data_IF_766385403311
#
_entry.id   IF_766385403311
#
_cell.length_a   1.000
_cell.length_b   1.000
_cell.length_c   1.000
_cell.angle_alpha   90.00
_cell.angle_beta   90.00
_cell.angle_gamma   90.00
#
_symmetry.space_group_name_H-M   'P 1'
#
loop_
_entity.id
_entity.type
_entity.pdbx_description
1 polymer ?
#
# COMPACT_ATOMS: atom_id res chain seq x y z
N UNK A 1 -1.32 -19.31 -11.93
CA UNK A 1 0.19 -19.54 -10.80
C UNK A 1 -0.05 -21.04 -10.59
N UNK A 2 0.89 -21.73 -10.30
CA UNK A 2 0.62 -23.15 -9.78
C UNK A 2 0.83 -23.47 -7.94
N UNK A 3 0.42 -23.50 -7.08
CA UNK A 3 0.73 -23.49 -5.86
C UNK A 3 0.93 -24.71 -5.36
N UNK A 4 2.27 -24.79 -4.71
CA UNK A 4 2.87 -26.15 -4.30
C UNK A 4 3.76 -25.97 -2.72
N UNK A 5 3.38 -27.13 -2.35
CA UNK A 5 3.89 -27.19 -1.11
C UNK A 5 5.23 -26.85 -0.47
N UNK A 6 5.55 -26.94 0.09
CA UNK A 6 7.17 -26.21 0.59
C UNK A 6 7.93 -27.31 -0.33
N UNK A 7 7.95 -28.85 0.14
CA UNK A 7 8.77 -29.66 -0.05
C UNK A 7 8.50 -30.25 -1.31
N UNK A 8 8.15 -29.39 -2.42
CA UNK A 8 7.46 -30.50 -3.62
C UNK A 8 8.33 -29.91 -5.02
N UNK A 9 8.98 -30.99 -5.44
CA UNK A 9 9.95 -31.13 -6.90
C UNK A 9 9.89 -30.41 -7.34
N UNK A 10 8.88 -29.72 -8.01
CA UNK A 10 8.65 -28.93 -9.01
C UNK A 10 9.50 -27.73 -8.79
N UNK A 11 9.64 -27.14 -7.74
CA UNK A 11 10.20 -26.04 -6.86
C UNK A 11 11.67 -26.05 -7.19
N UNK A 12 12.43 -27.31 -7.27
CA UNK A 12 13.71 -27.05 -7.81
C UNK A 12 13.98 -27.59 -9.07
N UNK A 13 13.01 -28.03 -9.63
CA UNK A 13 12.76 -27.91 -11.45
C UNK A 13 13.63 -26.52 -12.18
N UNK A 14 14.01 -26.87 -12.94
CA UNK A 14 14.50 -25.28 -13.86
C UNK A 14 13.24 -24.59 -14.61
N UNK A 15 13.20 -23.88 -15.21
CA UNK A 15 12.24 -22.76 -15.48
C UNK A 15 11.72 -23.03 -17.25
N UNK A 16 12.60 -23.59 -17.43
CA UNK A 16 12.65 -24.19 -18.99
C UNK A 16 12.28 -25.47 -18.35
N UNK A 17 12.38 -26.74 -18.65
CA UNK A 17 11.84 -27.53 -17.95
C UNK A 17 10.59 -27.52 -17.37
N UNK A 18 9.85 -27.19 -16.42
CA UNK A 18 8.86 -26.19 -16.21
C UNK A 18 7.63 -25.51 -17.19
N UNK A 19 8.07 -24.83 -17.98
CA UNK A 19 7.82 -24.77 -19.69
C UNK A 19 7.73 -25.32 -20.29
N UNK A 20 8.20 -26.33 -20.59
CA UNK A 20 8.24 -26.76 -21.72
C UNK A 20 6.60 -28.42 -20.84
N UNK A 21 6.49 -28.35 -19.97
CA UNK A 21 5.74 -29.61 -19.38
C UNK A 21 4.60 -28.56 -19.35
N UNK A 22 4.51 -27.45 -18.74
CA UNK A 22 3.32 -26.70 -18.79
C UNK A 22 2.61 -26.38 -20.44
N UNK A 23 3.62 -26.26 -21.29
CA UNK A 23 3.21 -25.84 -22.62
C UNK A 23 2.56 -26.83 -23.36
N UNK A 24 2.93 -28.62 -22.90
CA UNK A 24 2.28 -29.75 -23.34
C UNK A 24 1.06 -30.13 -22.88
N UNK A 25 0.49 -29.51 -21.82
CA UNK A 25 -0.85 -29.63 -21.11
C UNK A 25 -2.04 -28.29 -22.09
N UNK A 26 -0.73 -27.19 -22.76
CA UNK A 26 -2.28 -26.39 -23.23
C UNK A 26 -2.45 -26.39 -24.84
N UNK A 27 -3.11 -26.24 -25.32
CA UNK A 27 -3.33 -26.96 -26.87
C UNK A 27 -2.92 -25.99 -27.65
N UNK A 28 -2.13 -24.59 -27.44
CA UNK A 28 -1.31 -23.15 -28.01
C UNK A 28 0.03 -23.16 -27.11
N UNK A 29 0.79 -23.33 -27.76
CA UNK A 29 2.38 -23.41 -26.54
C UNK A 29 2.26 -21.80 -26.67
N UNK A 30 1.57 -20.80 -27.68
CA UNK A 30 1.83 -19.76 -27.49
C UNK A 30 0.84 -18.97 -26.21
N UNK A 31 0.45 -19.78 -25.74
CA UNK A 31 -0.60 -19.04 -24.75
C UNK A 31 0.57 -18.91 -23.37
N UNK A 32 1.77 -19.61 -23.26
CA UNK A 32 2.65 -19.60 -21.92
C UNK A 32 3.71 -18.94 -23.03
N UNK A 33 3.94 -17.55 -22.55
CA UNK A 33 5.04 -17.10 -22.65
C UNK A 33 6.44 -17.29 -21.48
N UNK A 34 5.92 -17.37 -20.32
CA UNK A 34 7.41 -17.96 -19.57
C UNK A 34 6.84 -18.64 -18.28
N UNK A 35 7.43 -19.08 -17.53
CA UNK A 35 6.99 -20.00 -16.61
C UNK A 35 8.43 -19.61 -15.44
N UNK A 36 7.95 -19.53 -13.95
CA UNK A 36 9.21 -19.20 -13.02
C UNK A 36 9.12 -19.77 -11.89
N UNK A 37 9.97 -20.15 -10.89
CA UNK A 37 9.96 -20.25 -9.25
C UNK A 37 9.33 -19.39 -9.09
N UNK A 38 8.46 -19.31 -7.64
CA UNK A 38 8.01 -18.12 -6.53
C UNK A 38 7.91 -18.66 -5.36
N UNK A 39 8.30 -18.26 -4.24
CA UNK A 39 8.05 -18.78 -3.00
C UNK A 39 6.64 -19.66 -2.71
N UNK A 40 5.99 -18.99 -3.15
CA UNK A 40 4.58 -19.96 -3.12
C UNK A 40 3.95 -21.13 -3.71
N UNK A 41 5.14 -21.23 -4.81
CA UNK A 41 4.90 -22.39 -5.99
C UNK A 41 5.82 -21.52 -7.37
N UNK A 42 4.92 -22.14 -8.71
CA UNK A 42 5.66 -21.71 -10.10
C UNK A 42 4.26 -20.48 -10.92
N UNK A 43 5.13 -19.58 -10.68
CA UNK A 43 4.27 -18.12 -11.82
C UNK A 43 4.59 -18.76 -13.39
N UNK A 44 3.02 -18.35 -13.80
CA UNK A 44 3.09 -19.09 -15.44
C UNK A 44 2.90 -17.23 -16.07
N UNK A 45 3.26 -16.92 -16.94
CA UNK A 45 3.50 -15.63 -17.70
C UNK A 45 2.41 -15.93 -18.83
N UNK A 46 1.40 -15.15 -18.95
CA UNK A 46 0.50 -15.24 -20.26
C UNK A 46 0.14 -14.03 -20.81
N UNK A 47 0.17 -13.89 -22.30
CA UNK A 47 0.92 -12.48 -22.40
C UNK A 47 -0.31 -11.64 -22.79
N UNK A 48 -1.90 -12.19 -22.48
CA UNK A 48 -2.72 -11.86 -22.25
C UNK A 48 -4.19 -12.13 -21.41
N UNK A 49 -4.81 -11.47 -20.67
CA UNK A 49 -5.80 -11.82 -19.76
C UNK A 49 -6.51 -13.08 -20.51
N UNK A 50 -7.01 -12.58 -22.00
CA UNK A 50 -7.79 -13.95 -22.30
C UNK A 50 -7.01 -15.01 -22.59
N UNK A 51 -5.85 -14.94 -23.11
CA UNK A 51 -4.79 -16.06 -22.59
C UNK A 51 -4.65 -16.93 -21.62
N UNK A 52 -4.48 -16.10 -20.11
CA UNK A 52 -4.14 -16.63 -19.40
C UNK A 52 -5.85 -17.32 -18.86
N UNK A 53 -6.98 -16.76 -19.17
CA UNK A 53 -8.62 -17.78 -19.16
C UNK A 53 -8.61 -18.85 -20.00
N UNK A 54 -8.05 -18.77 -20.97
CA UNK A 54 -7.54 -20.49 -21.69
C UNK A 54 -7.11 -21.61 -20.92
N UNK A 55 -5.25 -20.94 -20.41
CA UNK A 55 -4.31 -21.83 -19.46
C UNK A 55 -5.67 -22.72 -18.54
N UNK A 56 -6.12 -21.63 -17.27
CA UNK A 56 -7.17 -22.02 -16.80
C UNK A 56 -8.11 -22.86 -17.27
N UNK A 57 -8.64 -23.23 -18.87
CA UNK A 57 -9.67 -24.32 -19.05
C UNK A 57 -8.73 -25.59 -18.76
N UNK A 58 -7.81 -25.92 -18.99
CA UNK A 58 -6.88 -27.04 -18.65
C UNK A 58 -6.24 -26.97 -17.32
N UNK A 59 -6.72 -26.10 -16.45
CA UNK A 59 -6.96 -26.12 -14.70
C UNK A 59 -6.31 -27.60 -13.98
N UNK A 60 -7.45 -28.59 -14.49
CA UNK A 60 -7.42 -29.92 -13.99
C UNK A 60 -6.54 -30.63 -14.48
N UNK A 61 -5.71 -30.58 -15.50
CA UNK A 61 -4.80 -31.13 -15.89
C UNK A 61 -3.49 -31.02 -15.95
N UNK A 62 -3.49 -29.71 -15.62
CA UNK A 62 -2.12 -28.97 -14.72
C UNK A 62 -2.19 -29.72 -13.10
N UNK A 63 -3.05 -29.26 -12.57
CA UNK A 63 -3.14 -29.55 -11.14
C UNK A 63 -3.12 -31.36 -10.62
N UNK A 64 -2.85 -32.06 -11.72
CA UNK A 64 -2.49 -33.63 -11.97
C UNK A 64 -1.35 -33.72 -12.47
N UNK A 65 -0.71 -32.99 -12.98
CA UNK A 65 0.53 -33.06 -13.83
C UNK A 65 1.29 -32.65 -12.10
N UNK A 66 1.19 -31.72 -11.68
CA UNK A 66 1.96 -31.56 -10.51
C UNK A 66 1.56 -32.60 -9.23
N UNK A 67 0.34 -32.62 -8.90
CA UNK A 67 0.19 -33.53 -7.25
C UNK A 67 -0.10 -32.64 -6.27
N UNK A 68 -0.75 -32.35 -5.84
CA UNK A 68 -1.43 -31.62 -4.64
C UNK A 68 -0.89 -30.23 -5.22
N UNK A 69 -1.59 -30.12 -6.38
CA UNK A 69 -1.43 -28.50 -6.73
C UNK A 69 -2.41 -27.48 -7.18
N UNK A 70 -2.40 -26.68 -6.39
CA UNK A 70 -3.99 -25.75 -6.82
C UNK A 70 -3.61 -24.63 -8.11
N UNK A 71 -3.81 -24.97 -8.73
CA UNK A 71 -3.72 -23.58 -9.94
C UNK A 71 -5.21 -22.45 -10.47
N UNK A 72 -4.60 -21.48 -9.95
CA UNK A 72 -5.69 -20.44 -9.96
C UNK A 72 -4.71 -18.96 -10.34
N UNK A 73 -5.35 -18.25 -10.84
CA UNK A 73 -5.29 -16.52 -11.66
C UNK A 73 -4.59 -16.20 -10.48
N UNK A 74 -3.57 -15.69 -10.76
CA UNK A 74 -3.05 -14.46 -9.82
C UNK A 74 -3.94 -13.37 -9.93
N UNK A 75 -4.43 -13.12 -8.47
CA UNK A 75 -5.62 -11.75 -8.17
C UNK A 75 -4.66 -11.16 -6.65
N UNK A 76 -5.14 -9.75 -7.36
CA UNK A 76 -4.27 -8.91 -6.20
C UNK A 76 -5.71 -9.13 -5.45
N UNK A 77 -4.99 -9.07 -3.92
CA UNK A 77 -5.98 -9.30 -2.78
C UNK A 77 -6.12 -7.73 -1.56
N UNK A 78 -7.27 -7.57 -1.28
CA UNK A 78 -7.47 -6.92 -0.51
C UNK A 78 -7.77 -6.78 1.22
N UNK A 79 -7.66 -6.54 2.35
CA UNK A 79 -7.64 -7.01 3.79
C UNK A 79 -8.97 -6.39 4.19
N UNK A 80 -9.78 -6.67 5.06
CA UNK A 80 -10.87 -6.23 5.31
C UNK A 80 -10.41 -6.20 6.80
N UNK A 81 -11.16 -5.30 7.97
CA UNK A 81 -11.23 -6.19 9.19
C UNK A 81 -12.68 -6.39 9.93
N UNK A 82 -13.06 -7.50 10.38
CA UNK A 82 -14.63 -7.33 10.75
C UNK A 82 -14.52 -7.21 12.42
N UNK A 83 -15.55 -6.63 12.82
CA UNK A 83 -15.48 -7.16 14.35
C UNK A 83 -16.43 -5.63 14.76
N UNK A 84 -17.03 -5.80 15.84
CA UNK A 84 -16.25 -6.48 17.08
C UNK A 84 -16.71 -8.09 17.10
N UNK A 85 -16.48 -9.25 16.94
CA UNK A 85 -17.27 -10.47 17.30
C UNK A 85 -16.51 -10.72 18.25
N UNK A 86 -17.08 -12.30 19.33
CA UNK A 86 -16.97 -12.68 20.59
C UNK A 86 -15.98 -14.24 20.60
N UNK A 87 -14.74 -13.73 21.25
CA UNK A 87 -14.06 -14.75 21.54
C UNK A 87 -14.28 -16.19 21.92
N UNK A 88 -15.30 -15.74 22.31
CA UNK A 88 -16.19 -17.37 23.07
C UNK A 88 -17.71 -17.12 22.76
N UNK A 89 -18.05 -18.20 21.73
CA UNK A 89 -19.42 -18.52 21.21
C UNK A 89 -20.41 -18.85 22.57
N UNK A 90 -21.81 -18.83 23.16
CA UNK A 90 -22.16 -19.36 23.52
C UNK A 90 -22.51 -20.31 22.71
N UNK A 91 -22.99 -21.81 23.46
CA UNK A 91 -23.27 -23.08 22.17
C UNK A 91 -24.11 -23.63 23.46
N UNK A 92 -25.04 -24.50 23.13
CA UNK A 92 -26.17 -24.89 24.09
C UNK A 92 -25.18 -25.34 25.28
N UNK A 93 -24.13 -26.38 25.40
CA UNK A 93 -23.55 -26.84 26.19
C UNK A 93 -22.35 -26.39 27.14
N UNK A 94 -22.00 -25.82 26.15
CA UNK A 94 -20.25 -24.93 26.81
C UNK A 94 -19.81 -23.91 25.72
N UNK A 95 -18.68 -23.30 26.04
CA UNK A 95 -18.50 -22.24 25.31
C UNK A 95 -17.58 -22.64 23.73
N UNK A 96 -17.68 -22.34 22.91
CA UNK A 96 -16.85 -22.47 21.50
C UNK A 96 -16.23 -21.55 21.07
N UNK A 97 -15.09 -21.54 20.63
CA UNK A 97 -14.30 -20.58 19.70
C UNK A 97 -14.45 -20.77 18.40
N UNK A 98 -15.51 -19.24 18.46
CA UNK A 98 -15.70 -19.13 17.03
C UNK A 98 -15.14 -19.04 15.71
N UNK A 99 -13.29 -19.18 15.85
CA UNK A 99 -12.59 -19.74 14.80
C UNK A 99 -12.63 -21.14 14.11
N UNK A 100 -13.12 -21.85 15.56
CA UNK A 100 -13.55 -23.27 15.20
C UNK A 100 -14.57 -23.69 14.34
N UNK A 101 -14.38 -23.60 12.87
CA UNK A 101 -15.56 -23.45 12.19
C UNK A 101 -16.33 -22.64 12.02
N UNK A 102 -17.24 -22.36 13.17
CA UNK A 102 -18.24 -21.07 13.44
C UNK A 102 -18.49 -20.24 12.63
N UNK A 103 -17.22 -19.62 12.46
CA UNK A 103 -16.97 -17.92 11.62
C UNK A 103 -17.16 -18.57 9.94
N UNK A 104 -16.61 -19.53 10.00
CA UNK A 104 -16.72 -20.11 8.21
C UNK A 104 -18.47 -20.33 7.75
N UNK A 105 -18.95 -21.02 8.64
CA UNK A 105 -20.72 -21.15 8.74
C UNK A 105 -21.26 -19.87 8.84
N UNK A 106 -21.02 -19.07 9.75
CA UNK A 106 -21.55 -18.09 9.74
C UNK A 106 -21.39 -17.20 8.27
N UNK A 107 -20.78 -16.93 7.74
CA UNK A 107 -19.87 -16.40 6.25
C UNK A 107 -19.79 -17.42 5.09
N UNK A 108 -20.62 -17.99 4.96
CA UNK A 108 -20.61 -19.38 4.07
C UNK A 108 -21.54 -18.33 2.82
N UNK A 109 -22.72 -18.64 3.07
CA UNK A 109 -23.33 -17.51 2.02
C UNK A 109 -21.98 -16.34 1.43
N UNK A 110 -21.57 -15.78 2.42
CA UNK A 110 -20.55 -14.69 1.70
C UNK A 110 -19.66 -15.01 0.70
N UNK A 111 -19.00 -15.76 1.48
CA UNK A 111 -18.14 -16.93 0.92
C UNK A 111 -18.28 -17.46 -0.52
N UNK A 112 -19.79 -17.36 -0.78
CA UNK A 112 -20.05 -18.48 -2.18
C UNK A 112 -19.65 -17.13 -2.92
N UNK A 113 -20.30 -15.82 -2.75
CA UNK A 113 -20.68 -14.57 -3.64
C UNK A 113 -18.95 -13.85 -3.81
N UNK A 114 -18.27 -14.08 -2.47
CA UNK A 114 -16.73 -13.42 -2.52
C UNK A 114 -16.00 -14.18 -1.73
N UNK A 115 -15.20 -14.88 -2.32
CA UNK A 115 -14.16 -15.59 -2.27
C UNK A 115 -13.68 -15.39 -0.79
N UNK A 116 -13.05 -15.99 -0.01
CA UNK A 116 -12.34 -15.54 1.49
C UNK A 116 -10.98 -16.44 1.46
N UNK A 117 -9.86 -15.99 1.44
CA UNK A 117 -9.14 -16.97 1.47
C UNK A 117 -8.06 -17.38 2.66
N UNK A 118 -8.26 -15.76 3.42
CA UNK A 118 -6.99 -15.90 4.71
C UNK A 118 -8.28 -15.04 5.62
N UNK A 119 -8.15 -16.21 6.99
CA UNK A 119 -9.18 -15.22 8.12
C UNK A 119 -8.23 -15.45 9.34
N UNK A 120 -7.77 -14.52 10.39
CA UNK A 120 -7.47 -15.15 11.22
C UNK A 120 -7.72 -13.87 12.36
N UNK A 121 -7.79 -13.89 13.85
CA UNK A 121 -7.38 -12.96 14.84
C UNK A 121 -6.31 -11.40 14.58
N UNK A 122 -6.46 -10.54 14.95
CA UNK A 122 -5.39 -9.28 14.59
C UNK A 122 -4.81 -9.56 16.31
N UNK A 123 -3.88 -8.82 15.20
CA UNK A 123 -2.49 -9.11 16.72
C UNK A 123 -3.17 -8.79 17.80
N UNK A 124 -3.91 -7.14 17.77
CA UNK A 124 -4.45 -6.90 19.09
C UNK A 124 -5.80 -7.57 19.70
N UNK A 125 -6.10 -8.80 19.42
CA UNK A 125 -7.32 -9.44 19.57
C UNK A 125 -6.73 -10.42 20.52
N UNK A 126 -5.20 -10.85 20.44
CA UNK A 126 -4.80 -12.04 21.19
C UNK A 126 -4.50 -11.14 22.31
N UNK A 127 -5.30 -10.30 23.49
CA UNK A 127 -5.27 -10.31 24.62
C UNK A 127 -6.59 -10.76 25.01
N UNK A 128 -6.65 -10.48 26.55
CA UNK A 128 -7.83 -11.64 27.17
C UNK A 128 -9.67 -10.81 27.42
N UNK A 129 -9.11 -9.98 26.21
CA UNK A 129 -10.50 -9.02 26.22
C UNK A 129 -12.01 -10.09 25.25
N UNK A 130 -13.40 -9.83 25.85
CA UNK A 130 -13.62 -10.87 25.22
C UNK A 130 -14.48 -10.92 24.17
N UNK A 131 -14.17 -9.63 23.30
CA UNK A 131 -14.22 -9.32 21.62
C UNK A 131 -12.88 -9.16 21.24
N UNK A 132 -12.92 -9.76 19.90
CA UNK A 132 -11.81 -8.99 19.08
C UNK A 132 -12.24 -8.66 17.96
N UNK A 133 -11.24 -8.82 16.64
CA UNK A 133 -11.63 -8.29 15.26
C UNK A 133 -10.58 -9.42 14.62
N UNK A 134 -11.32 -9.90 13.39
CA UNK A 134 -10.75 -10.90 12.57
C UNK A 134 -9.98 -9.66 11.21
N UNK A 135 -9.11 -10.55 10.56
CA UNK A 135 -8.77 -9.98 9.30
C UNK A 135 -8.65 -10.94 8.03
N UNK A 136 -9.94 -10.61 7.23
CA UNK A 136 -9.77 -11.44 6.20
C UNK A 136 -9.32 -11.01 4.96
N UNK A 137 -9.31 -11.78 3.85
CA UNK A 137 -8.62 -11.73 2.54
C UNK A 137 -9.60 -11.98 1.34
N UNK A 138 -9.64 -10.60 0.71
CA UNK A 138 -10.53 -10.49 -0.84
C UNK A 138 -10.62 -10.20 -1.64
N UNK A 139 -10.72 -10.77 -3.02
CA UNK A 139 -10.18 -9.98 -4.06
C UNK A 139 -10.46 -8.88 -4.38
N UNK A 140 -9.76 -7.68 -4.93
CA UNK A 140 -9.60 -6.62 -5.10
C UNK A 140 -10.83 -6.71 -6.72
N UNK A 141 -11.34 -7.21 -7.11
CA UNK A 141 -12.31 -7.37 -8.21
C UNK A 141 -13.69 -7.35 -7.62
N UNK A 142 -13.57 -8.23 -6.19
CA UNK A 142 -14.95 -8.52 -5.79
C UNK A 142 -14.97 -7.56 -4.46
N UNK A 143 -13.88 -6.82 -4.47
CA UNK A 143 -13.73 -6.13 -2.62
C UNK A 143 -15.01 -4.81 -2.38
N UNK A 144 -15.70 -4.29 -3.68
CA UNK A 144 -16.72 -3.44 -3.87
C UNK A 144 -18.03 -4.05 -3.66
N UNK A 145 -18.24 -5.54 -3.79
CA UNK A 145 -19.21 -6.38 -3.45
C UNK A 145 -19.64 -6.53 -1.68
N UNK A 146 -18.59 -6.31 -0.94
CA UNK A 146 -18.41 -7.15 0.30
C UNK A 146 -19.13 -5.58 0.98
N UNK A 147 -19.97 -6.39 1.81
CA UNK A 147 -21.20 -5.47 2.51
C UNK A 147 -20.03 -4.86 3.83
N UNK A 148 -20.97 -3.65 3.78
CA UNK A 148 -20.30 -2.69 5.04
C UNK A 148 -20.36 -3.37 6.32
N UNK A 149 -22.03 -4.09 7.05
CA UNK A 149 -21.90 -4.61 7.94
C UNK A 149 -22.58 -6.25 7.50
N UNK A 150 -22.72 -7.10 8.84
CA UNK A 150 -22.74 -8.30 8.20
C UNK A 150 -23.05 -8.60 9.82
N UNK A 151 -24.20 -9.61 10.41
CA UNK A 151 -24.50 -10.22 11.10
C UNK A 151 -24.04 -11.33 11.70
N UNK A 152 -23.15 -11.54 12.49
CA UNK A 152 -22.20 -12.31 12.96
C UNK A 152 -23.18 -12.98 14.61
N UNK A 153 -23.13 -14.58 14.41
CA UNK A 153 -23.90 -14.78 15.94
C UNK A 153 -24.97 -14.15 16.82
N UNK A 154 -25.77 -13.57 15.59
CA UNK A 154 -27.07 -12.91 15.89
C UNK A 154 -26.48 -11.14 16.36
N UNK A 155 -25.29 -11.02 16.20
CA UNK A 155 -24.90 -9.52 16.59
C UNK A 155 -24.52 -8.77 15.18
N UNK A 156 -24.60 -7.34 15.19
CA UNK A 156 -24.10 -6.54 13.71
C UNK A 156 -22.58 -6.49 14.15
N UNK A 157 -22.13 -6.82 13.10
CA UNK A 157 -20.53 -6.44 12.96
C UNK A 157 -19.89 -5.26 11.70
N UNK A 158 -18.74 -4.84 12.16
CA UNK A 158 -18.64 -3.64 11.27
C UNK A 158 -17.46 -4.59 10.20
N UNK A 159 -17.70 -4.28 9.17
CA UNK A 159 -16.65 -4.47 7.99
C UNK A 159 -15.95 -3.05 7.41
N UNK A 160 -14.41 -3.11 7.97
CA UNK A 160 -13.51 -2.33 7.08
C UNK A 160 -12.75 -2.57 6.16
N UNK A 161 -12.67 -2.14 5.27
CA UNK A 161 -11.60 -2.19 4.23
C UNK A 161 -10.47 -1.33 4.84
N UNK A 162 -9.26 -2.63 4.75
CA UNK A 162 -7.61 -1.93 5.09
C UNK A 162 -7.50 -1.32 3.58
N UNK A 163 -7.25 -0.04 3.81
CA UNK A 163 -6.58 0.67 2.41
C UNK A 163 -5.37 0.47 2.83
N UNK A 164 -4.61 0.45 1.68
CA UNK A 164 -3.18 0.88 1.71
C UNK A 164 -2.98 2.43 1.69
N UNK A 165 -2.61 2.80 2.50
CA UNK A 165 -2.05 4.72 2.75
C UNK A 165 -1.05 4.71 1.72
N UNK A 166 -1.40 4.40 0.22
CA UNK A 166 -0.29 4.71 -0.71
C UNK A 166 0.09 6.14 -0.26
N UNK A 167 -0.15 7.27 0.19
CA UNK A 167 0.53 8.54 0.18
C UNK A 167 1.19 8.86 1.31
N UNK A 168 2.05 8.80 1.30
CA UNK A 168 2.88 10.02 2.57
C UNK A 168 2.46 11.06 2.66
N UNK A 169 1.88 11.29 4.10
CA UNK A 169 1.54 12.58 4.62
C UNK A 169 2.00 13.99 4.05
N UNK A 170 1.77 14.68 3.52
CA UNK A 170 2.03 16.18 3.26
C UNK A 170 1.05 16.82 4.06
N UNK A 171 2.13 17.83 4.35
CA UNK A 171 1.52 18.64 5.91
C UNK A 171 0.96 20.03 5.07
N UNK A 172 0.24 20.33 5.55
CA UNK A 172 -0.59 21.36 4.26
C UNK A 172 0.15 22.99 4.64
N UNK A 173 0.81 23.14 5.88
CA UNK A 173 1.68 24.28 6.32
C UNK A 173 2.75 24.14 5.42
N UNK A 174 3.89 23.52 5.16
CA UNK A 174 5.11 23.84 5.03
C UNK A 174 5.37 22.24 4.12
N UNK A 175 4.23 21.97 3.68
CA UNK A 175 4.63 20.53 2.49
C UNK A 175 5.92 19.97 2.83
N UNK A 176 5.96 19.55 4.08
CA UNK A 176 7.04 18.45 4.39
C UNK A 176 6.21 17.14 4.49
N UNK A 177 6.74 16.08 4.20
CA UNK A 177 6.10 14.33 4.76
C UNK A 177 5.90 14.08 6.03
N UNK A 178 5.16 14.80 6.92
CA UNK A 178 4.90 14.46 8.40
C UNK A 178 3.22 15.42 7.99
N UNK A 179 2.98 14.82 9.50
CA UNK A 179 1.47 15.41 9.86
C UNK A 179 1.28 16.69 10.07
N UNK A 180 0.29 17.04 9.30
CA UNK A 180 0.41 18.89 9.70
C UNK A 180 -0.32 19.12 11.44
N UNK A 181 -0.75 18.40 11.78
CA UNK A 181 -1.05 18.74 13.67
C UNK A 181 0.57 18.44 14.43
N UNK A 182 1.24 18.03 13.96
CA UNK A 182 2.25 18.25 14.60
C UNK A 182 3.75 19.44 13.90
N UNK A 183 3.07 20.21 12.81
CA UNK A 183 4.05 21.20 12.37
C UNK A 183 4.19 22.21 13.03
N UNK A 184 5.22 22.61 13.81
CA UNK A 184 5.52 23.68 14.27
C UNK A 184 6.56 24.88 13.29
N UNK A 185 6.26 24.50 11.61
CA UNK A 185 7.20 25.34 10.78
C UNK A 185 5.84 26.79 10.16
N UNK A 186 6.06 27.51 9.76
CA UNK A 186 5.27 28.55 9.20
C UNK A 186 4.82 28.21 7.57
N UNK A 187 3.92 28.39 7.40
CA UNK A 187 2.86 28.11 6.08
C UNK A 187 4.08 28.72 5.41
N UNK A 188 4.15 27.85 4.37
CA UNK A 188 4.86 28.18 2.76
C UNK A 188 3.65 28.35 1.64
N UNK A 189 4.33 29.04 0.35
CA UNK A 189 3.84 28.55 -0.71
C UNK A 189 4.03 27.21 -1.38
N UNK A 190 2.94 26.46 -1.67
CA UNK A 190 3.10 25.36 -2.61
C UNK A 190 3.91 24.94 -3.80
N UNK A 191 3.77 26.34 -4.43
CA UNK A 191 4.05 26.69 -5.25
C UNK A 191 5.44 27.05 -5.67
N UNK A 192 5.69 28.40 -5.02
CA UNK A 192 7.74 29.02 -5.14
C UNK A 192 8.13 29.01 -4.00
N UNK A 193 7.91 28.01 -2.91
CA UNK A 193 8.30 27.58 -2.10
C UNK A 193 9.00 29.04 -0.92
N UNK A 194 8.48 30.20 -0.79
CA UNK A 194 8.87 31.11 -0.18
C UNK A 194 7.20 30.94 0.87
N UNK A 195 7.46 32.43 1.90
CA UNK A 195 6.33 32.37 2.85
C UNK A 195 4.91 32.00 2.17
N UNK A 196 3.68 31.35 2.82
CA UNK A 196 2.51 31.52 2.35
C UNK A 196 1.80 32.74 2.05
N UNK A 197 1.15 33.34 0.42
CA UNK A 197 0.71 34.59 0.17
C UNK A 197 -0.86 34.20 -0.49
N UNK A 198 -1.56 35.24 -0.06
CA UNK A 198 -2.73 35.44 -0.99
C UNK A 198 -2.60 35.92 -2.57
N UNK A 199 -3.32 35.39 -3.57
CA UNK A 199 -3.46 35.54 -5.09
C UNK A 199 -2.52 34.88 -5.65
N UNK A 200 -2.44 35.05 -6.97
CA UNK A 200 -1.55 34.28 -7.67
C UNK A 200 -0.38 34.45 -7.66
N UNK A 201 0.41 33.23 -7.26
CA UNK A 201 2.21 33.44 -7.12
C UNK A 201 2.69 34.20 -8.50
N UNK A 202 3.27 35.01 -8.28
CA UNK A 202 4.28 35.35 -9.15
C UNK A 202 5.52 35.15 -9.06
N UNK A 203 6.12 34.42 -8.14
CA UNK A 203 7.34 33.66 -7.56
C UNK A 203 7.67 31.96 -9.13
N UNK A 204 8.58 32.14 -9.53
CA UNK A 204 8.66 30.73 -10.06
C UNK A 204 8.61 29.66 -9.34
N UNK A 205 8.48 28.80 -10.22
CA UNK A 205 7.90 27.17 -9.06
C UNK A 205 9.07 26.64 -8.91
N UNK A 206 9.03 26.24 -7.69
CA UNK A 206 10.06 25.68 -6.64
C UNK A 206 9.61 24.41 -5.67
N UNK A 207 10.01 23.26 -5.45
CA UNK A 207 9.93 22.68 -5.00
C UNK A 207 10.57 22.82 -3.24
N UNK A 208 9.62 22.86 -2.32
CA UNK A 208 10.26 22.78 -1.07
C UNK A 208 11.17 21.77 -0.63
N UNK A 209 10.85 20.69 -1.27
CA UNK A 209 11.45 19.29 -0.52
C UNK A 209 12.83 18.86 -1.81
N UNK A 210 12.98 19.20 -2.63
CA UNK A 210 13.75 18.38 -3.70
C UNK A 210 14.24 19.55 -4.44
N UNK A 211 13.67 21.26 -4.78
CA UNK A 211 14.38 22.25 -5.42
C UNK A 211 14.00 22.23 -6.47
N UNK A 212 13.43 21.20 -7.13
CA UNK A 212 13.23 21.28 -8.77
C UNK A 212 11.97 22.59 -8.99
N UNK A 213 11.73 22.38 -10.02
CA UNK A 213 10.97 23.22 -10.77
C UNK A 213 9.73 22.78 -10.91
N UNK A 214 9.23 22.37 -9.96
CA UNK A 214 7.86 21.61 -9.82
C UNK A 214 6.99 22.04 -8.55
N UNK A 215 5.68 22.02 -8.33
CA UNK A 215 5.30 22.46 -7.48
C UNK A 215 5.24 20.96 -6.07
N UNK A 216 5.42 21.75 -4.82
CA UNK A 216 5.58 20.71 -3.68
C UNK A 216 5.00 19.72 -3.79
N UNK A 217 3.47 19.80 -4.54
CA UNK A 217 2.62 18.76 -4.52
C UNK A 217 2.61 17.58 -4.90
N UNK A 218 3.72 18.33 -5.81
CA UNK A 218 3.99 16.83 -7.10
C UNK A 218 4.20 15.77 -6.90
N UNK A 219 3.10 14.66 -6.93
CA UNK A 219 3.57 12.89 -6.74
C UNK A 219 5.37 12.65 -7.41
N UNK A 220 5.42 13.25 -7.96
CA UNK A 220 6.54 12.68 -8.64
C UNK A 220 8.23 13.22 -8.22
N UNK A 221 7.32 13.96 -7.17
CA UNK A 221 8.88 14.26 -6.46
C UNK A 221 9.86 13.69 -6.13
N UNK A 222 11.35 13.52 -6.52
CA UNK A 222 12.37 13.00 -5.98
C UNK A 222 12.41 12.48 -4.51
N UNK A 223 12.43 13.57 -3.50
CA UNK A 223 12.74 13.75 -2.52
C UNK A 223 11.23 13.08 -1.04
N UNK A 224 9.99 12.62 -2.31
CA UNK A 224 8.95 11.90 -1.64
C UNK A 224 9.39 10.79 -1.16
N UNK A 225 9.07 10.51 -0.11
CA UNK A 225 9.14 8.71 0.70
C UNK A 225 8.28 8.29 -0.35
N UNK A 226 8.45 6.54 -0.55
CA UNK A 226 7.74 5.91 -1.02
C UNK A 226 7.88 4.36 -0.53
N UNK A 227 6.24 3.80 -0.56
CA UNK A 227 6.34 2.55 0.17
C UNK A 227 6.73 1.57 -0.57
N UNK A 228 7.52 0.45 -0.47
CA UNK A 228 7.87 -0.37 -1.19
C UNK A 228 7.66 -1.45 0.17
N UNK A 229 7.00 -3.00 -0.96
CA UNK A 229 6.51 -3.64 0.39
C UNK A 229 5.71 -3.52 1.54
N UNK A 230 4.96 -2.19 1.21
CA UNK A 230 4.36 -1.81 2.38
C UNK A 230 5.00 -1.23 3.72
N UNK A 231 6.36 -0.68 3.57
CA UNK A 231 7.61 -0.17 4.40
C UNK A 231 7.87 1.37 4.03
N UNK A 232 7.37 2.26 4.50
CA UNK A 232 7.99 3.73 4.47
C UNK A 232 8.74 3.92 3.80
N UNK A 233 9.54 3.78 3.10
CA UNK A 233 11.18 3.77 2.61
C UNK A 233 11.61 5.90 2.65
N UNK A 234 11.93 6.15 3.41
CA UNK A 234 12.59 7.65 3.51
C UNK A 234 13.92 8.42 2.91
N UNK A 235 14.06 9.00 2.01
CA UNK A 235 15.75 9.17 1.57
C UNK A 235 16.38 9.35 2.29
N UNK A 236 17.97 9.02 2.71
CA UNK A 236 18.57 9.11 3.63
C UNK A 236 19.08 10.64 3.40
N UNK A 237 19.78 10.90 4.43
CA UNK A 237 20.76 12.60 3.89
C UNK A 237 21.66 12.63 3.28
N UNK A 238 22.59 11.70 2.76
CA UNK A 238 23.10 11.69 1.81
C UNK A 238 22.45 11.75 0.26
N UNK A 239 21.53 11.01 0.33
CA UNK A 239 20.37 10.80 -1.12
C UNK A 239 19.77 12.37 -1.20
N UNK A 240 19.22 12.73 0.14
CA UNK A 240 18.24 13.85 -0.33
C UNK A 240 19.47 14.79 -0.49
N UNK A 241 20.65 15.55 0.27
CA UNK A 241 21.54 16.20 -0.52
C UNK A 241 21.63 15.85 -2.06
N UNK A 242 21.91 15.09 -2.56
CA UNK A 242 22.02 14.62 -4.32
C UNK A 242 21.11 15.45 -4.84
N UNK A 243 19.73 14.74 -4.30
CA UNK A 243 18.17 15.54 -4.80
C UNK A 243 18.41 16.92 -4.48
N UNK A 244 18.58 17.42 -3.66
CA UNK A 244 18.42 18.59 -3.51
C UNK A 244 19.29 19.67 -4.39
N UNK A 245 20.34 19.02 -4.71
CA UNK A 245 21.72 19.10 -5.46
C UNK A 245 20.90 19.35 -6.88
N UNK A 246 20.76 18.62 -7.47
CA UNK A 246 20.35 17.89 -8.62
C UNK A 246 18.99 19.18 -9.13
N UNK A 247 18.09 19.25 -7.96
CA UNK A 247 16.68 19.66 -8.26
C UNK A 247 17.23 21.42 -8.37
N UNK A 248 18.17 21.86 -7.49
CA UNK A 248 18.68 23.00 -7.53
C UNK A 248 19.00 23.48 -9.34
N UNK A 249 20.07 22.74 -9.47
CA UNK A 249 20.72 22.85 -10.83
C UNK A 249 19.22 22.70 -11.93
N UNK A 250 18.22 22.26 -11.65
CA UNK A 250 17.12 21.91 -12.83
C UNK A 250 16.64 23.42 -12.78
N UNK A 251 16.11 23.57 -11.34
CA UNK A 251 15.39 24.97 -11.24
C UNK A 251 16.29 26.01 -11.88
N UNK A 252 17.37 26.08 -11.75
CA UNK A 252 18.41 27.57 -12.01
C UNK A 252 18.72 27.22 -13.61
N UNK A 253 18.46 25.88 -14.31
CA UNK A 253 18.59 25.93 -16.08
C UNK A 253 17.36 26.57 -16.40
N UNK A 254 16.22 26.25 -15.53
CA UNK A 254 14.70 26.62 -16.38
C UNK A 254 14.32 28.15 -15.91
N UNK A 255 14.84 28.61 -14.84
CA UNK A 255 14.83 30.23 -14.25
C UNK A 255 15.98 31.05 -14.59
N UNK A 256 17.02 30.70 -15.49
CA UNK A 256 18.36 31.22 -15.46
C UNK A 256 18.53 33.32 -15.83
N UNK A 257 17.34 33.37 -15.74
CA UNK A 257 16.95 34.89 -16.43
C UNK A 257 16.04 35.35 -14.78
N UNK A 258 15.42 34.76 -13.92
CA UNK A 258 15.28 34.83 -12.75
C UNK A 258 16.03 35.70 -11.83
N UNK A 259 16.00 37.19 -11.89
CA UNK A 259 16.44 37.71 -10.14
C UNK A 259 15.43 37.76 -9.30
N UNK A 260 15.59 37.03 -8.08
CA UNK A 260 14.88 37.32 -7.15
C UNK A 260 14.72 38.38 -6.42
N UNK A 261 13.12 39.26 -6.51
CA UNK A 261 13.48 41.08 -5.96
C UNK A 261 13.14 40.55 -4.64
N UNK A 262 14.62 40.94 -4.05
CA UNK A 262 15.28 41.07 -2.41
C UNK A 262 14.72 42.87 -2.14
N UNK A 263 13.52 42.86 -1.92
CA UNK A 263 12.87 44.25 -0.82
C UNK A 263 12.68 43.88 0.03
N UNK A 264 13.33 44.54 1.13
CA UNK A 264 12.89 44.82 2.75
C UNK A 264 13.92 43.80 3.62
N UNK A 265 15.11 44.54 3.77
CA UNK A 265 15.69 44.36 5.03
C UNK A 265 14.81 45.63 5.96
N UNK A 266 14.96 45.15 7.15
CA UNK A 266 14.43 46.24 7.95
C UNK A 266 16.08 46.52 8.68
N UNK A 267 16.54 47.64 8.46
CA UNK A 267 17.40 48.25 9.51
C UNK A 267 16.66 48.42 10.80
N UNK A 268 17.52 48.09 11.78
CA UNK A 268 16.97 48.55 13.06
C UNK A 268 18.47 48.60 14.57
N UNK A 269 19.23 49.44 13.86
CA UNK A 269 20.00 50.12 15.10
C UNK A 269 19.91 50.41 16.51
N UNK A 270 20.29 49.55 17.19
CA UNK A 270 20.00 48.95 18.50
C UNK A 270 20.85 50.34 19.71
N UNK A 271 19.90 51.34 20.41
CA UNK A 271 20.64 52.38 20.88
C UNK A 271 20.18 51.42 21.69
N UNK A 272 21.63 51.58 23.05
CA UNK A 272 21.58 51.57 24.02
C UNK A 272 20.91 52.26 25.14
N UNK A 273 19.76 52.11 26.39
CA UNK A 273 19.98 52.59 27.22
C UNK A 273 19.44 52.18 28.59
N UNK A 274 20.27 51.84 28.94
CA UNK A 274 20.95 50.95 30.54
C UNK A 274 19.53 51.74 31.55
N UNK A 275 18.64 51.22 31.85
CA UNK A 275 17.81 51.54 32.71
C UNK A 275 17.81 51.23 34.43
N UNK A 276 18.24 51.28 35.39
CA UNK A 276 18.07 50.65 36.97
C UNK A 276 16.81 50.93 37.33
N UNK A 277 16.57 49.81 37.58
CA UNK A 277 15.75 49.94 39.37
C UNK A 277 14.66 48.87 39.70
N UNK A 278 14.84 48.27 41.10
CA UNK A 278 13.80 47.38 41.90
C UNK A 278 12.75 46.77 41.42
N UNK A 279 12.38 45.81 42.38
CA UNK A 279 12.59 45.08 43.38
C UNK A 279 12.89 43.69 43.77
#
# INVERSE_FOLDING_TARGET
MIRLGPEHEARKTGAFELRQKVQELVFDKSLVSDVWAVPSGVAILAPTPAKAAAILQNKTAIENLFGSAVVERQEKWTYFIIGPIPKKARCLENFCDPMDGLLSEEIAAVKEIIPIRYMNWIRRSQDDQTFGHIRISVPEAKSNKFLPRLRLFGEAVFVQRIRQRQQPIVCDKCYGFHTTRTCARTPKCKTCATEAHDGPCKNPTRCLNCRGSHSSKDITCPARPRRVNGVLIRPTGAKLHQIRAAGAREFAKTNSQYTPNTSQTPSSTMNIESRVFSQ
#
